data_IF_559016382100
#
_entry.id   IF_559016382100
#
_cell.length_a   1.000
_cell.length_b   1.000
_cell.length_c   1.000
_cell.angle_alpha   90.00
_cell.angle_beta   90.00
_cell.angle_gamma   90.00
#
_symmetry.space_group_name_H-M   'P 1'
#
loop_
_entity.id
_entity.type
_entity.pdbx_description
1 polymer ?
#
# COMPACT_ATOMS: atom_id res chain seq x y z
N UNK A 1 -46.52 -67.64 -103.24
CA UNK A 1 -46.67 -66.37 -102.72
C UNK A 1 -46.76 -66.53 -101.00
N UNK A 2 -46.89 -67.64 -100.78
CA UNK A 2 -46.98 -67.16 -99.48
C UNK A 2 -45.39 -67.42 -98.49
N UNK A 3 -44.48 -67.91 -99.02
CA UNK A 3 -43.00 -67.82 -98.15
C UNK A 3 -42.58 -66.61 -97.67
N UNK A 4 -42.81 -65.81 -98.94
CA UNK A 4 -42.22 -64.29 -99.17
C UNK A 4 -43.18 -63.56 -98.40
N UNK A 5 -43.70 -63.61 -97.84
CA UNK A 5 -44.82 -62.82 -96.74
C UNK A 5 -44.29 -62.99 -95.69
N UNK A 6 -44.43 -64.42 -95.42
CA UNK A 6 -43.15 -64.91 -93.47
C UNK A 6 -42.14 -64.52 -93.19
N UNK A 7 -41.42 -64.58 -94.27
CA UNK A 7 -40.02 -64.01 -94.30
C UNK A 7 -39.85 -62.08 -93.86
N UNK A 8 -40.71 -61.36 -94.68
CA UNK A 8 -41.31 -59.90 -94.20
C UNK A 8 -41.74 -59.56 -92.86
N UNK A 9 -42.96 -60.83 -92.33
CA UNK A 9 -43.08 -60.64 -91.25
C UNK A 9 -42.26 -60.77 -89.84
N UNK A 10 -41.57 -61.68 -90.39
CA UNK A 10 -40.41 -61.62 -89.41
C UNK A 10 -39.46 -61.03 -89.21
N UNK A 11 -38.92 -60.33 -90.46
CA UNK A 11 -37.71 -59.40 -90.29
C UNK A 11 -38.57 -57.89 -89.78
N UNK A 12 -39.86 -57.48 -89.89
CA UNK A 12 -40.45 -56.19 -89.32
C UNK A 12 -40.14 -56.31 -87.95
N UNK A 13 -40.54 -57.60 -87.41
CA UNK A 13 -40.88 -58.18 -86.02
C UNK A 13 -39.95 -58.49 -85.60
N UNK A 14 -38.17 -58.23 -85.79
CA UNK A 14 -36.91 -58.50 -85.53
C UNK A 14 -36.28 -56.82 -85.34
N UNK A 15 -36.74 -55.91 -86.33
CA UNK A 15 -36.48 -54.62 -86.66
C UNK A 15 -37.40 -54.03 -85.36
N UNK A 16 -38.68 -54.24 -85.26
CA UNK A 16 -39.56 -53.38 -83.85
C UNK A 16 -38.70 -54.08 -82.77
N UNK A 17 -38.06 -55.40 -82.70
CA UNK A 17 -37.67 -55.56 -81.29
C UNK A 17 -36.95 -54.72 -80.97
N UNK A 18 -35.63 -54.77 -82.44
CA UNK A 18 -34.23 -53.80 -81.78
C UNK A 18 -34.76 -52.00 -81.43
N UNK A 19 -35.87 -51.70 -82.27
CA UNK A 19 -36.17 -50.21 -82.20
C UNK A 19 -36.17 -50.29 -80.29
N UNK A 20 -37.10 -51.17 -80.07
CA UNK A 20 -38.00 -51.03 -78.89
C UNK A 20 -36.45 -51.62 -77.81
N UNK A 21 -36.11 -52.44 -77.89
CA UNK A 21 -34.47 -52.48 -76.98
C UNK A 21 -33.71 -51.43 -77.25
N UNK A 22 -33.52 -50.45 -78.20
CA UNK A 22 -32.33 -49.25 -78.25
C UNK A 22 -33.66 -48.44 -78.03
N UNK A 23 -35.00 -47.98 -77.99
CA UNK A 23 -35.57 -47.19 -77.01
C UNK A 23 -35.76 -47.34 -75.93
N UNK A 24 -35.55 -48.58 -75.02
CA UNK A 24 -35.53 -48.86 -73.77
C UNK A 24 -34.17 -48.78 -73.49
N UNK A 25 -32.82 -48.97 -74.10
CA UNK A 25 -32.10 -48.33 -73.62
C UNK A 25 -31.17 -47.48 -73.36
N UNK A 26 -31.92 -46.51 -74.31
CA UNK A 26 -31.46 -45.01 -74.51
C UNK A 26 -32.71 -43.87 -72.97
N UNK A 27 -33.54 -44.30 -72.50
CA UNK A 27 -34.71 -44.20 -71.59
C UNK A 27 -34.11 -44.74 -70.53
N UNK A 28 -33.31 -45.67 -70.62
CA UNK A 28 -32.75 -46.10 -69.24
C UNK A 28 -31.43 -45.34 -68.77
N UNK A 29 -30.74 -45.05 -70.13
CA UNK A 29 -29.07 -44.31 -69.95
C UNK A 29 -29.47 -42.54 -69.54
N UNK A 30 -30.60 -42.07 -69.92
CA UNK A 30 -31.01 -41.03 -69.79
C UNK A 30 -31.63 -40.74 -68.11
N UNK A 31 -32.18 -41.94 -67.71
CA UNK A 31 -32.94 -42.08 -66.48
C UNK A 31 -31.65 -42.20 -65.19
N UNK A 32 -30.61 -42.60 -65.88
CA UNK A 32 -29.35 -42.95 -64.96
C UNK A 32 -28.73 -42.00 -64.80
N UNK A 33 -28.58 -40.98 -65.98
CA UNK A 33 -27.88 -40.04 -65.88
C UNK A 33 -28.58 -38.82 -65.41
N UNK A 34 -29.92 -38.67 -65.23
CA UNK A 34 -30.28 -37.35 -64.73
C UNK A 34 -30.31 -37.91 -63.00
N UNK A 35 -30.37 -39.27 -62.74
CA UNK A 35 -30.71 -39.40 -60.78
C UNK A 35 -28.50 -39.12 -60.63
N UNK A 36 -27.92 -39.22 -61.18
CA UNK A 36 -26.36 -39.42 -60.96
C UNK A 36 -26.22 -37.71 -60.70
N UNK A 37 -26.81 -37.17 -62.04
CA UNK A 37 -26.57 -35.45 -62.02
C UNK A 37 -27.63 -35.16 -60.55
N UNK A 38 -28.53 -35.34 -60.20
CA UNK A 38 -29.62 -35.09 -59.01
C UNK A 38 -28.98 -35.13 -57.44
N UNK A 39 -28.12 -36.23 -57.79
CA UNK A 39 -27.48 -37.11 -56.24
C UNK A 39 -26.31 -36.19 -56.32
N UNK A 40 -25.26 -35.33 -57.16
CA UNK A 40 -24.41 -34.37 -57.12
C UNK A 40 -24.74 -33.36 -56.74
N UNK A 41 -25.96 -32.62 -57.82
CA UNK A 41 -26.37 -31.64 -56.85
C UNK A 41 -26.90 -31.36 -55.69
N UNK A 42 -27.41 -32.63 -55.03
CA UNK A 42 -27.81 -32.60 -53.81
C UNK A 42 -27.07 -32.57 -52.45
N UNK A 43 -25.64 -33.32 -52.98
CA UNK A 43 -24.60 -33.64 -51.77
C UNK A 43 -23.60 -32.38 -52.30
N UNK A 44 -23.26 -31.51 -53.25
CA UNK A 44 -22.63 -30.17 -53.41
C UNK A 44 -23.45 -29.46 -52.64
N UNK A 45 -25.05 -29.08 -52.67
CA UNK A 45 -25.51 -28.11 -51.84
C UNK A 45 -25.65 -28.21 -50.52
N UNK A 46 -25.64 -29.64 -50.07
CA UNK A 46 -25.26 -30.11 -48.39
C UNK A 46 -23.85 -29.73 -47.97
N UNK A 47 -22.80 -30.29 -48.42
CA UNK A 47 -21.72 -29.81 -48.42
C UNK A 47 -21.49 -28.35 -47.87
N UNK A 48 -21.64 -27.59 -48.88
CA UNK A 48 -21.72 -25.54 -49.37
C UNK A 48 -22.54 -25.52 -48.03
N UNK A 49 -23.62 -25.72 -47.78
CA UNK A 49 -24.43 -25.34 -46.73
C UNK A 49 -23.81 -26.22 -44.62
N UNK A 50 -23.51 -27.45 -45.05
CA UNK A 50 -22.45 -27.31 -43.79
C UNK A 50 -21.20 -26.56 -43.72
N UNK A 51 -20.46 -26.40 -45.10
CA UNK A 51 -19.48 -25.62 -44.39
C UNK A 51 -19.73 -24.52 -44.02
N UNK A 52 -21.05 -23.34 -44.62
CA UNK A 52 -21.41 -22.38 -44.27
C UNK A 52 -21.80 -22.07 -42.58
N UNK A 53 -22.53 -23.35 -42.47
CA UNK A 53 -22.94 -23.21 -41.04
C UNK A 53 -22.06 -23.42 -40.08
N UNK A 54 -21.00 -24.30 -40.28
CA UNK A 54 -20.04 -24.05 -39.64
C UNK A 54 -18.65 -23.34 -39.25
N UNK A 55 -18.94 -22.29 -40.28
CA UNK A 55 -17.97 -21.11 -40.66
C UNK A 55 -18.74 -19.95 -39.67
N UNK A 56 -19.80 -19.97 -39.64
CA UNK A 56 -21.10 -19.11 -39.52
C UNK A 56 -20.65 -19.09 -37.71
N UNK A 57 -20.97 -20.31 -37.26
CA UNK A 57 -20.75 -21.07 -35.76
C UNK A 57 -19.55 -20.74 -35.44
N UNK A 58 -18.45 -20.94 -36.14
CA UNK A 58 -16.97 -20.31 -36.00
C UNK A 58 -16.51 -18.58 -35.68
N UNK A 59 -17.32 -17.98 -36.20
CA UNK A 59 -17.27 -16.84 -35.94
C UNK A 59 -17.81 -16.51 -35.33
N UNK A 60 -19.22 -17.19 -34.62
CA UNK A 60 -19.91 -16.09 -33.93
C UNK A 60 -19.30 -16.49 -32.12
N UNK A 61 -18.70 -17.65 -32.25
CA UNK A 61 -17.86 -17.98 -30.88
C UNK A 61 -16.86 -16.97 -31.03
N UNK A 62 -15.82 -16.82 -32.06
CA UNK A 62 -14.94 -16.01 -31.80
C UNK A 62 -15.28 -14.75 -31.35
N UNK A 63 -16.38 -14.08 -31.97
CA UNK A 63 -16.81 -12.86 -31.19
C UNK A 63 -17.55 -12.34 -29.74
N UNK A 64 -17.98 -14.08 -29.35
CA UNK A 64 -18.49 -13.68 -28.36
C UNK A 64 -17.35 -14.18 -27.23
N UNK A 65 -16.20 -14.86 -27.86
CA UNK A 65 -15.05 -14.84 -26.54
C UNK A 65 -14.58 -13.99 -26.32
N UNK A 66 -14.02 -12.74 -27.52
CA UNK A 66 -14.12 -11.28 -27.65
C UNK A 66 -14.63 -10.42 -26.30
N UNK A 67 -15.62 -10.54 -27.27
CA UNK A 67 -15.90 -9.62 -26.15
C UNK A 67 -16.47 -10.35 -24.36
N UNK A 68 -16.31 -11.61 -24.15
CA UNK A 68 -16.13 -11.59 -22.82
C UNK A 68 -14.73 -11.24 -21.91
N UNK A 69 -13.74 -11.65 -22.97
CA UNK A 69 -12.49 -11.45 -22.62
C UNK A 69 -12.37 -9.63 -22.47
N UNK A 70 -12.96 -8.85 -23.46
CA UNK A 70 -13.26 -7.86 -23.10
C UNK A 70 -13.35 -6.95 -22.08
N UNK A 71 -14.71 -7.52 -21.86
CA UNK A 71 -15.72 -7.09 -19.94
C UNK A 71 -15.16 -7.71 -19.18
N UNK A 72 -14.55 -9.01 -19.28
CA UNK A 72 -13.75 -9.31 -17.71
C UNK A 72 -12.23 -8.25 -17.63
N UNK A 73 -11.44 -8.13 -18.90
CA UNK A 73 -10.74 -7.47 -18.75
C UNK A 73 -11.18 -5.94 -17.83
N UNK A 74 -12.04 -5.40 -18.90
CA UNK A 74 -12.76 -3.74 -18.83
C UNK A 74 -12.63 -4.14 -16.15
N UNK A 75 -13.38 -5.03 -16.18
CA UNK A 75 -14.24 -5.20 -14.46
C UNK A 75 -12.85 -5.56 -14.04
N UNK A 76 -11.86 -6.08 -14.35
CA UNK A 76 -10.49 -6.32 -13.08
C UNK A 76 -9.84 -4.74 -13.05
N UNK A 77 -9.67 -3.97 -14.41
CA UNK A 77 -8.98 -2.58 -14.20
C UNK A 77 -10.19 -1.57 -13.22
N UNK A 78 -11.10 -1.57 -13.22
CA UNK A 78 -12.13 -0.72 -12.53
C UNK A 78 -12.04 -1.46 -11.19
N UNK A 79 -11.84 -2.31 -10.95
CA UNK A 79 -11.85 -2.90 -9.25
C UNK A 79 -10.26 -2.57 -9.40
N UNK A 80 -9.56 -2.85 -9.73
CA UNK A 80 -8.04 -2.67 -9.12
C UNK A 80 -7.78 -1.41 -8.80
N UNK A 81 -8.49 -0.03 -9.66
CA UNK A 81 -8.57 0.93 -9.36
C UNK A 81 -9.25 2.01 -8.60
N UNK A 82 -9.91 1.09 -8.54
CA UNK A 82 -11.41 1.49 -7.18
C UNK A 82 -10.90 1.35 -6.08
N UNK A 83 -9.87 -0.22 -5.71
CA UNK A 83 -9.17 -0.79 -4.55
C UNK A 83 -7.89 0.57 -4.31
N UNK A 84 -7.17 0.79 -5.38
CA UNK A 84 -6.18 1.66 -5.14
C UNK A 84 -6.55 3.00 -4.68
N UNK A 85 -7.20 3.52 -5.23
CA UNK A 85 -7.67 4.81 -4.97
C UNK A 85 -8.67 4.68 -3.40
N UNK A 86 -9.16 3.68 -3.06
CA UNK A 86 -9.47 3.58 -1.55
C UNK A 86 -8.51 3.48 -0.30
N UNK A 87 -7.26 2.79 -0.65
CA UNK A 87 -5.93 2.36 -0.49
C UNK A 87 -5.39 3.63 0.02
N UNK A 88 -5.45 4.45 -0.99
CA UNK A 88 -4.81 5.98 -0.96
C UNK A 88 -5.40 6.52 -0.07
N UNK A 89 -6.43 6.86 -0.33
CA UNK A 89 -7.11 7.61 0.58
C UNK A 89 -7.41 7.53 2.28
N UNK A 90 -7.62 6.11 2.72
CA UNK A 90 -7.23 5.56 4.22
C UNK A 90 -5.63 5.69 4.23
N UNK A 91 -5.24 6.10 3.69
CA UNK A 91 -3.55 6.12 3.98
C UNK A 91 -3.77 7.91 4.19
N UNK A 92 -3.94 8.50 3.66
CA UNK A 92 -4.24 10.06 3.31
C UNK A 92 -5.05 10.23 4.89
N UNK A 93 -6.29 9.77 5.29
CA UNK A 93 -6.65 9.71 6.26
C UNK A 93 -5.74 9.80 7.38
N UNK A 94 -4.88 8.26 7.48
CA UNK A 94 -4.45 7.82 8.63
C UNK A 94 -3.16 9.18 8.91
N UNK A 95 -2.14 9.58 8.00
CA UNK A 95 -1.19 10.78 8.10
C UNK A 95 -1.42 11.58 8.58
N UNK A 96 -2.99 12.55 8.51
CA UNK A 96 -3.62 13.37 8.52
C UNK A 96 -3.71 13.34 9.90
N UNK A 97 -4.50 12.54 10.47
CA UNK A 97 -4.88 12.13 12.18
C UNK A 97 -3.65 11.96 13.25
N UNK A 98 -2.43 11.29 12.66
CA UNK A 98 -1.49 11.38 12.58
C UNK A 98 -0.40 12.47 13.47
N UNK A 99 -0.21 13.26 11.93
CA UNK A 99 0.22 14.84 11.89
C UNK A 99 -0.84 15.32 12.86
N UNK A 100 -1.81 15.57 13.22
CA UNK A 100 -2.76 16.45 14.27
C UNK A 100 -2.26 16.22 15.73
N UNK A 101 -2.30 15.01 15.72
CA UNK A 101 -1.98 14.25 17.32
C UNK A 101 -0.57 14.61 17.59
N UNK A 102 0.52 14.27 16.59
CA UNK A 102 1.64 14.86 17.08
C UNK A 102 1.92 16.30 16.84
N UNK A 103 1.53 17.40 16.23
CA UNK A 103 1.91 18.46 16.48
C UNK A 103 1.51 19.29 17.83
N UNK A 104 0.15 18.68 18.04
CA UNK A 104 -0.26 19.22 19.54
C UNK A 104 0.07 18.61 20.52
N UNK A 105 0.26 17.79 20.68
CA UNK A 105 1.48 16.64 21.75
C UNK A 105 2.74 17.49 21.83
N UNK A 106 3.22 17.85 20.78
CA UNK A 106 4.34 18.90 21.01
C UNK A 106 4.30 19.98 21.33
N UNK A 107 3.35 20.69 20.94
CA UNK A 107 2.88 22.26 21.54
C UNK A 107 2.80 22.24 23.47
N UNK A 108 1.73 21.11 23.76
CA UNK A 108 1.72 20.94 24.96
C UNK A 108 3.09 20.22 25.94
N UNK A 109 3.85 19.93 25.29
CA UNK A 109 5.05 19.35 25.86
C UNK A 109 5.80 20.71 25.68
N UNK A 110 5.85 21.37 25.17
CA UNK A 110 6.85 22.43 25.29
C UNK A 110 6.04 23.87 26.31
N UNK A 111 5.01 23.73 26.30
CA UNK A 111 4.20 24.65 27.34
C UNK A 111 4.19 24.27 28.80
N UNK A 112 4.21 22.40 28.93
CA UNK A 112 4.08 21.70 30.33
C UNK A 112 5.89 21.89 30.69
N UNK A 113 7.18 22.01 30.04
CA UNK A 113 8.21 21.85 30.30
C UNK A 113 8.06 23.20 30.30
N UNK A 114 8.36 24.03 29.94
CA UNK A 114 8.92 25.67 30.40
C UNK A 114 8.37 26.23 32.08
N UNK A 115 6.92 25.75 31.95
CA UNK A 115 6.35 26.58 33.56
C UNK A 115 6.92 25.21 34.55
N UNK A 116 6.91 24.10 34.21
CA UNK A 116 7.74 23.14 35.13
C UNK A 116 9.24 23.44 35.27
N UNK A 117 10.30 23.47 34.13
CA UNK A 117 10.88 24.52 34.28
C UNK A 117 11.34 25.70 35.34
N UNK A 118 10.94 26.28 35.12
CA UNK A 118 10.75 27.49 35.86
C UNK A 118 10.41 27.19 37.43
N UNK A 119 9.29 26.79 37.87
CA UNK A 119 9.68 26.00 39.06
C UNK A 119 9.93 25.63 40.05
N UNK A 120 11.12 24.30 39.00
CA UNK A 120 12.34 23.13 39.43
C UNK A 120 13.63 24.39 39.54
N UNK A 121 13.77 25.21 38.74
CA UNK A 121 15.11 26.31 38.80
C UNK A 121 15.39 26.75 40.07
N UNK A 122 13.87 28.08 40.44
CA UNK A 122 13.76 28.10 41.75
C UNK A 122 13.69 26.94 43.12
N UNK A 123 13.19 26.10 43.25
CA UNK A 123 13.71 25.13 44.33
C UNK A 123 14.86 24.86 44.15
N UNK A 124 15.92 24.52 43.39
CA UNK A 124 16.74 24.12 43.07
C UNK A 124 18.00 25.23 43.69
N UNK A 125 17.69 26.43 43.41
CA UNK A 125 18.11 27.65 43.95
C UNK A 125 18.35 27.91 45.69
N UNK A 126 16.69 27.95 45.89
CA UNK A 126 16.82 27.85 47.53
C UNK A 126 16.83 26.54 48.23
N UNK A 127 17.13 25.60 47.35
CA UNK A 127 17.43 24.10 48.34
C UNK A 127 19.25 24.14 48.00
N UNK A 128 19.80 24.33 47.20
CA UNK A 128 21.45 25.00 46.96
C UNK A 128 21.64 25.82 47.75
N UNK A 129 20.99 26.93 48.15
CA UNK A 129 21.34 27.97 49.61
C UNK A 129 21.23 27.63 51.04
N UNK A 130 20.45 26.89 50.66
CA UNK A 130 20.26 26.05 52.33
C UNK A 130 21.53 25.17 52.54
N UNK A 131 22.22 24.79 51.47
CA UNK A 131 23.12 23.52 51.66
C UNK A 131 24.62 24.14 51.38
N UNK A 132 24.46 25.73 51.21
CA UNK A 132 25.51 26.76 51.22
C UNK A 132 25.75 27.27 51.95
N UNK A 133 27.92 26.91 52.13
CA UNK A 133 28.51 27.69 53.20
C UNK A 133 29.46 28.58 52.82
N UNK A 134 28.83 29.51 53.01
CA UNK A 134 29.17 31.30 52.36
C UNK A 134 30.90 30.89 52.58
N UNK A 135 31.78 31.11 51.63
CA UNK A 135 33.38 31.39 51.98
C UNK A 135 33.48 32.32 51.68
N UNK A 136 34.93 32.87 52.53
CA UNK A 136 34.73 34.15 52.90
C UNK A 136 35.68 35.31 51.48
N UNK A 137 35.62 34.69 50.13
CA UNK A 137 35.99 34.50 49.10
C UNK A 137 35.30 35.06 48.28
N UNK A 138 33.79 34.88 48.80
CA UNK A 138 32.49 34.43 47.83
C UNK A 138 32.50 36.59 47.94
N UNK A 139 32.59 37.19 46.79
CA UNK A 139 32.06 38.69 45.93
C UNK A 139 30.92 38.49 45.38
N UNK A 140 30.10 39.50 45.47
CA UNK A 140 29.02 39.88 44.39
C UNK A 140 29.86 40.04 43.10
N UNK A 141 29.30 39.86 42.25
CA UNK A 141 29.43 39.48 40.89
C UNK A 141 30.35 38.20 40.24
N UNK A 142 30.44 37.13 41.23
CA UNK A 142 30.95 35.94 40.97
C UNK A 142 29.74 34.81 40.07
N UNK A 143 30.36 34.20 39.20
CA UNK A 143 29.18 33.62 38.66
C UNK A 143 29.92 31.99 37.97
N UNK A 144 29.30 31.07 38.34
CA UNK A 144 29.94 29.47 38.28
C UNK A 144 28.69 28.66 37.75
N UNK A 145 29.14 28.29 36.45
CA UNK A 145 28.32 27.32 36.04
C UNK A 145 28.51 25.38 35.97
N UNK A 146 27.44 24.79 37.09
CA UNK A 146 27.27 23.73 37.72
C UNK A 146 26.76 22.57 36.30
N UNK A 147 27.51 22.03 35.74
CA UNK A 147 26.84 20.75 35.08
C UNK A 147 26.07 19.55 36.49
N UNK A 148 25.42 19.59 36.54
CA UNK A 148 24.34 18.54 37.69
C UNK A 148 23.59 17.57 37.05
N UNK A 149 24.27 16.32 36.91
CA UNK A 149 23.79 15.05 37.15
C UNK A 149 22.27 14.26 38.16
N UNK A 150 21.04 14.15 37.60
CA UNK A 150 20.36 13.56 38.99
C UNK A 150 19.49 12.05 38.13
N UNK A 151 19.04 12.12 39.04
CA UNK A 151 18.09 10.52 38.52
C UNK A 151 16.72 11.16 38.62
N UNK A 152 15.99 10.56 37.66
CA UNK A 152 14.43 10.36 38.02
C UNK A 152 13.47 10.57 39.28
N UNK A 153 14.08 9.95 40.48
CA UNK A 153 14.16 10.22 41.23
C UNK A 153 14.14 11.21 42.82
N UNK A 154 14.53 12.42 42.28
CA UNK A 154 15.32 13.51 42.27
C UNK A 154 16.75 13.46 43.37
N UNK A 155 16.90 12.12 43.25
CA UNK A 155 19.00 12.07 43.66
C UNK A 155 19.77 12.52 42.67
N UNK A 156 21.01 13.57 43.02
CA UNK A 156 21.55 13.98 42.88
C UNK A 156 22.61 13.32 42.71
N UNK A 157 23.28 12.65 41.51
CA UNK A 157 24.41 11.57 40.96
C UNK A 157 25.81 12.12 41.19
N UNK A 158 25.87 13.58 40.51
CA UNK A 158 27.33 13.94 39.82
C UNK A 158 26.92 15.22 39.87
N UNK A 159 27.91 16.50 40.12
CA UNK A 159 28.12 17.74 40.15
C UNK A 159 29.60 17.90 39.84
N UNK A 160 29.45 19.02 38.51
CA UNK A 160 30.69 18.95 38.07
C UNK A 160 30.93 20.65 37.47
N UNK A 161 31.98 21.10 37.50
CA UNK A 161 32.22 22.52 37.34
C UNK A 161 32.19 22.72 35.70
N UNK A 162 31.17 23.26 35.16
CA UNK A 162 31.31 24.07 33.66
C UNK A 162 32.52 24.85 33.07
N UNK A 163 31.97 26.37 34.18
CA UNK A 163 32.68 27.05 34.38
C UNK A 163 32.83 27.55 35.09
N UNK A 164 33.98 27.72 35.80
CA UNK A 164 34.67 28.35 36.64
C UNK A 164 34.48 29.62 37.31
N UNK A 165 34.32 30.36 38.44
CA UNK A 165 33.77 31.72 38.71
C UNK A 165 35.29 32.25 38.65
N UNK A 166 36.74 31.50 38.90
CA UNK A 166 37.84 32.27 39.21
C UNK A 166 38.12 32.16 39.96
N UNK A 167 37.03 31.70 41.25
CA UNK A 167 37.42 31.52 42.85
C UNK A 167 37.69 29.75 43.00
N UNK A 168 38.30 29.44 43.41
CA UNK A 168 38.01 27.47 43.49
C UNK A 168 37.47 27.32 44.82
N UNK A 169 37.92 28.50 46.01
CA UNK A 169 36.69 28.38 46.84
C UNK A 169 35.15 28.07 47.06
N UNK A 170 35.14 29.01 45.95
CA UNK A 170 33.63 29.35 45.80
C UNK A 170 32.82 28.43 44.70
N UNK A 171 33.61 27.44 43.67
CA UNK A 171 33.35 26.67 42.70
C UNK A 171 33.27 25.47 43.78
N UNK A 172 33.73 24.74 44.57
CA UNK A 172 33.80 24.14 45.74
C UNK A 172 32.81 24.61 46.62
N UNK A 173 32.09 25.45 47.43
CA UNK A 173 31.71 25.52 47.98
C UNK A 173 29.98 25.54 47.56
N UNK A 174 29.85 25.99 45.60
CA UNK A 174 28.42 25.67 45.34
C UNK A 174 28.42 24.06 44.67
N UNK A 175 29.81 23.09 44.83
CA UNK A 175 29.43 22.14 43.93
C UNK A 175 29.43 21.40 45.70
N UNK A 176 29.64 21.91 46.45
CA UNK A 176 28.71 21.13 47.80
C UNK A 176 28.17 21.52 48.30
N UNK A 177 27.13 22.35 48.02
CA UNK A 177 26.16 22.99 48.22
C UNK A 177 24.66 22.02 47.45
N UNK A 178 25.18 21.62 46.20
CA UNK A 178 24.45 21.12 45.34
C UNK A 178 24.01 19.54 45.67
N UNK A 179 25.19 19.13 46.10
CA UNK A 179 25.83 18.06 46.94
C UNK A 179 24.66 17.50 48.31
N UNK A 180 24.45 18.54 48.92
CA UNK A 180 23.89 18.98 50.26
C UNK A 180 22.76 18.58 49.78
N UNK A 181 22.14 19.36 48.54
CA UNK A 181 20.42 18.96 48.40
C UNK A 181 20.06 17.45 48.71
N UNK A 182 20.68 16.97 48.26
CA UNK A 182 20.72 15.51 48.39
C UNK A 182 19.69 14.84 47.65
N UNK A 183 18.22 15.26 47.55
CA UNK A 183 16.95 15.17 46.97
C UNK A 183 16.00 15.93 46.69
N UNK A 184 15.76 16.26 45.61
CA UNK A 184 14.39 16.54 45.30
C UNK A 184 12.97 16.18 44.86
N UNK A 185 12.71 15.83 46.22
CA UNK A 185 11.08 15.18 45.79
C UNK A 185 9.88 15.56 45.06
N UNK A 186 10.26 16.82 44.61
CA UNK A 186 9.40 17.37 43.35
C UNK A 186 9.92 16.71 41.96
N UNK A 187 10.66 16.06 41.83
CA UNK A 187 10.90 15.34 40.68
C UNK A 187 10.48 14.35 39.88
N UNK A 188 10.11 13.76 41.72
CA UNK A 188 9.05 12.36 41.33
C UNK A 188 8.01 12.38 40.53
N UNK A 189 7.06 13.35 40.15
CA UNK A 189 5.97 13.97 39.47
C UNK A 189 6.56 14.14 38.20
N UNK A 190 7.32 13.54 37.87
CA UNK A 190 7.48 13.86 36.44
C UNK A 190 7.53 12.98 35.40
N UNK A 191 7.39 12.90 34.19
CA UNK A 191 7.17 11.81 33.19
C UNK A 191 8.62 11.65 32.90
N UNK A 192 8.85 10.24 32.69
CA UNK A 192 9.81 9.89 32.08
C UNK A 192 10.93 9.96 31.09
N UNK A 193 9.71 11.18 29.88
CA UNK A 193 10.25 12.05 28.91
C UNK A 193 10.42 13.57 29.23
N UNK A 194 10.02 14.24 30.27
CA UNK A 194 9.89 15.69 30.61
C UNK A 194 10.99 15.36 31.52
N UNK A 195 11.59 14.70 32.26
CA UNK A 195 12.87 14.21 33.07
C UNK A 195 14.39 14.09 32.03
N UNK A 196 14.17 13.30 30.50
CA UNK A 196 15.30 13.77 30.25
C UNK A 196 16.30 14.98 30.19
N UNK A 197 15.92 16.16 29.42
CA UNK A 197 16.33 17.15 29.97
C UNK A 197 16.95 17.65 31.41
N UNK A 198 16.36 17.16 32.26
CA UNK A 198 16.88 17.63 33.65
C UNK A 198 17.70 16.45 34.60
N UNK A 199 17.97 15.58 33.31
CA UNK A 199 19.19 14.53 33.73
C UNK A 199 20.39 14.89 33.98
N UNK A 200 20.42 15.95 32.96
CA UNK A 200 21.93 16.20 32.79
C UNK A 200 21.89 17.83 32.32
N UNK A 201 21.66 18.71 33.48
CA UNK A 201 21.30 20.43 33.10
C UNK A 201 22.64 21.17 33.52
N UNK A 202 22.58 22.13 32.96
CA UNK A 202 23.37 23.14 33.74
C UNK A 202 22.99 24.23 34.26
N UNK A 203 23.51 24.57 35.50
CA UNK A 203 22.85 25.83 35.85
C UNK A 203 23.56 26.48 36.74
N UNK A 204 23.35 28.17 35.98
CA UNK A 204 24.29 29.02 36.70
C UNK A 204 23.78 29.32 38.25
N UNK A 205 24.71 29.39 38.62
CA UNK A 205 24.51 29.91 40.33
C UNK A 205 25.54 31.03 40.64
N UNK A 206 25.10 31.96 41.25
CA UNK A 206 25.80 33.53 41.68
C UNK A 206 25.98 33.22 43.76
N UNK A 207 26.77 33.86 43.76
CA UNK A 207 26.88 33.88 45.34
C UNK A 207 25.66 34.83 46.11
N UNK A 208 24.60 35.63 45.43
CA UNK A 208 23.62 35.94 45.98
C UNK A 208 22.64 35.10 45.70
N UNK A 209 22.15 34.53 44.77
CA UNK A 209 21.35 33.37 44.54
C UNK A 209 21.55 32.23 45.87
N UNK A 210 22.72 32.24 46.09
CA UNK A 210 23.14 30.67 47.35
C UNK A 210 22.78 31.43 48.88
N UNK A 211 23.12 32.93 48.52
CA UNK A 211 22.96 33.29 50.29
C UNK A 211 21.93 34.13 50.97
N UNK A 212 20.07 33.72 50.08
CA UNK A 212 18.83 33.93 50.21
C UNK A 212 18.64 33.82 51.23
#
# INVERSE_FOLDING_TARGET
>A
KAAAAKKAEEAKKVEQQKQADIAKKKTAEELAKKKAAEEAKKKAAEEAKRKAAEEAKKKAAAEAAKKKAAEDAKKKAAAEAARKAAEDKKAQALAELLSDTTEREQAMADTQGDQVSGNYDDLIKIRAAEGWSRPPSARNNMTVELQVNMLPDGTITNVSVSRSSGDVPFDNSAVAAVKNIGRLTEMQGLSPQDFQPYRSFKMTFTPEDLAL
#
